data_IF_359944774453
#
_entry.id   IF_359944774453
#
_cell.length_a   1.000
_cell.length_b   1.000
_cell.length_c   1.000
_cell.angle_alpha   90.00
_cell.angle_beta   90.00
_cell.angle_gamma   90.00
#
_symmetry.space_group_name_H-M   'P 1'
#
loop_
_entity.id
_entity.type
_entity.pdbx_description
1 polymer ?
#
# COMPACT_ATOMS: atom_id res chain seq x y z
N UNK A 1 7.12 2.02 11.84
CA UNK A 1 7.77 1.36 10.29
C UNK A 1 9.01 1.96 10.39
N UNK A 2 9.76 1.54 9.38
CA UNK A 2 11.55 1.64 9.37
C UNK A 2 11.15 2.59 7.51
N UNK A 3 12.29 3.49 7.54
CA UNK A 3 12.11 4.42 6.30
C UNK A 3 13.44 4.65 6.51
N UNK A 4 14.20 4.74 5.25
CA UNK A 4 15.58 4.91 4.89
C UNK A 4 15.91 6.41 4.38
N UNK A 5 16.37 7.00 5.45
CA UNK A 5 17.00 8.41 5.37
C UNK A 5 17.08 8.54 3.42
N UNK A 6 18.19 8.09 3.09
CA UNK A 6 18.66 8.28 1.63
C UNK A 6 17.51 8.10 0.82
N UNK A 7 16.63 6.92 0.69
CA UNK A 7 15.90 7.31 0.04
C UNK A 7 14.67 8.05 0.20
N UNK A 8 14.34 8.87 1.59
CA UNK A 8 13.38 10.01 1.60
C UNK A 8 13.88 11.09 0.81
N UNK A 9 15.44 11.56 1.24
CA UNK A 9 16.23 12.33 0.92
C UNK A 9 16.04 12.35 -0.91
N UNK A 10 17.07 11.74 -1.16
CA UNK A 10 16.54 11.50 -2.88
C UNK A 10 15.81 11.70 -3.46
N UNK A 11 14.45 12.12 -2.94
CA UNK A 11 13.15 12.73 -3.30
C UNK A 11 13.04 14.18 -3.21
N UNK A 12 13.84 14.91 -2.32
CA UNK A 12 14.05 16.19 -2.12
C UNK A 12 15.38 16.86 -2.55
N UNK A 13 14.86 17.81 -3.18
CA UNK A 13 16.05 19.47 -4.31
C UNK A 13 17.17 19.56 -3.43
N UNK A 14 16.60 20.30 -2.10
CA UNK A 14 17.31 20.85 -0.75
C UNK A 14 18.77 20.16 -0.47
N UNK A 15 17.99 18.55 -1.14
CA UNK A 15 19.54 17.65 -0.09
C UNK A 15 19.70 17.68 1.47
N UNK A 16 18.31 18.07 2.41
CA UNK A 16 18.39 18.35 3.72
C UNK A 16 19.17 17.17 4.48
N UNK A 17 19.94 17.53 5.60
CA UNK A 17 20.63 16.69 6.50
C UNK A 17 19.79 15.90 7.21
N UNK A 18 19.83 14.57 8.08
CA UNK A 18 18.97 13.96 8.99
C UNK A 18 18.27 14.99 9.98
N UNK A 19 19.10 15.82 10.84
CA UNK A 19 18.38 16.34 11.74
C UNK A 19 17.42 17.63 10.92
N UNK A 20 17.53 18.62 10.04
CA UNK A 20 16.19 19.04 9.11
C UNK A 20 15.26 18.18 9.17
N UNK A 21 15.37 17.09 8.15
CA UNK A 21 13.95 16.07 8.04
C UNK A 21 13.97 15.83 9.39
N UNK A 22 14.49 15.25 10.51
CA UNK A 22 13.78 14.76 11.53
C UNK A 22 13.19 16.26 12.60
N UNK A 23 13.67 17.21 12.63
CA UNK A 23 12.65 18.57 12.89
C UNK A 23 11.58 18.47 12.36
N UNK A 24 11.79 18.34 10.67
CA UNK A 24 10.75 18.77 9.98
C UNK A 24 9.34 18.06 10.26
N UNK A 25 9.50 16.57 10.55
CA UNK A 25 8.80 15.06 10.53
C UNK A 25 8.53 15.58 12.07
N UNK A 26 8.97 15.55 12.85
CA UNK A 26 8.64 16.38 14.70
C UNK A 26 7.38 17.83 14.57
N UNK A 27 7.49 18.91 13.89
CA UNK A 27 7.27 19.71 13.78
C UNK A 27 5.40 19.04 12.95
N UNK A 28 5.31 18.47 11.93
CA UNK A 28 4.31 17.60 11.26
C UNK A 28 3.63 16.86 12.18
N UNK A 29 4.79 16.75 13.76
CA UNK A 29 3.62 15.92 14.53
C UNK A 29 3.98 14.19 14.66
N UNK A 30 4.69 13.76 13.27
CA UNK A 30 5.71 12.72 13.19
C UNK A 30 6.81 12.19 14.42
N UNK A 31 6.19 11.25 15.49
CA UNK A 31 7.26 10.92 16.34
C UNK A 31 8.10 9.88 15.62
N UNK A 32 9.32 9.59 15.83
CA UNK A 32 10.61 8.56 15.35
C UNK A 32 11.52 8.68 16.38
N UNK A 33 12.32 7.68 16.23
CA UNK A 33 13.66 7.34 16.35
C UNK A 33 14.51 7.01 15.51
N UNK A 34 15.96 7.75 15.18
CA UNK A 34 17.01 7.63 14.64
C UNK A 34 17.70 6.50 14.82
N UNK A 35 18.04 5.78 14.04
CA UNK A 35 18.63 4.65 14.20
C UNK A 35 20.41 4.60 13.41
N UNK A 36 21.10 5.32 13.08
CA UNK A 36 22.05 4.91 12.05
C UNK A 36 21.33 6.26 10.93
N UNK A 37 21.30 5.70 9.46
CA UNK A 37 20.55 6.39 8.33
C UNK A 37 18.88 5.67 8.24
N UNK A 38 18.69 5.21 9.57
CA UNK A 38 16.81 4.46 9.56
C UNK A 38 15.86 6.02 10.57
N UNK A 39 15.32 5.71 10.11
CA UNK A 39 14.15 6.45 10.73
C UNK A 39 13.02 5.37 11.20
N UNK A 40 12.94 5.19 12.45
CA UNK A 40 11.78 4.34 13.08
C UNK A 40 10.57 5.37 13.51
N UNK A 41 9.85 5.39 12.27
CA UNK A 41 8.50 5.99 12.36
C UNK A 41 7.50 5.57 13.35
N UNK A 42 7.03 6.14 14.62
CA UNK A 42 5.92 5.98 15.23
C UNK A 42 4.69 7.16 14.96
N UNK A 43 3.35 6.23 14.34
CA UNK A 43 2.40 7.33 13.10
C UNK A 43 1.39 7.02 13.91
N UNK A 44 0.26 7.78 13.96
CA UNK A 44 -0.71 7.57 15.09
C UNK A 44 -1.55 7.14 14.54
N UNK A 45 -2.82 6.38 14.83
CA UNK A 45 -3.91 5.17 13.90
C UNK A 45 -4.60 6.28 12.77
N UNK A 46 -4.98 7.71 13.31
CA UNK A 46 -5.38 8.31 11.98
C UNK A 46 -4.71 8.96 10.72
N UNK A 47 -3.20 8.44 10.62
CA UNK A 47 -2.27 8.90 9.76
C UNK A 47 -1.63 7.80 8.81
N UNK A 48 -2.46 6.76 9.01
CA UNK A 48 -1.95 5.09 7.54
C UNK A 48 -2.00 6.52 6.75
N UNK A 49 -1.88 6.83 6.20
CA UNK A 49 -1.89 7.72 4.72
C UNK A 49 0.26 8.07 4.69
N UNK A 50 0.76 8.19 5.95
CA UNK A 50 1.90 8.61 6.36
C UNK A 50 2.58 7.01 6.03
N UNK A 51 1.75 5.98 6.57
CA UNK A 51 2.41 4.55 6.43
C UNK A 51 3.50 4.56 4.85
N UNK A 52 4.23 5.25 4.54
CA UNK A 52 4.94 5.33 2.94
C UNK A 52 6.10 6.13 2.68
N UNK A 53 7.08 6.18 2.17
CA UNK A 53 8.14 7.23 1.41
C UNK A 53 6.63 8.27 0.63
N UNK A 54 6.27 7.81 0.08
CA UNK A 54 5.14 9.15 -0.72
C UNK A 54 4.12 10.06 0.32
N UNK A 55 3.99 9.11 1.29
CA UNK A 55 2.97 9.86 2.46
C UNK A 55 3.74 10.27 3.41
N UNK A 56 5.04 10.42 3.75
CA UNK A 56 5.95 11.61 4.56
C UNK A 56 6.80 12.49 3.43
N UNK A 57 6.73 12.37 1.81
CA UNK A 57 7.82 13.44 1.66
C UNK A 57 5.63 14.51 1.11
N UNK A 58 5.01 13.57 1.29
CA UNK A 58 3.87 14.49 0.92
C UNK A 58 3.37 15.76 2.46
N UNK A 59 3.93 15.43 3.22
CA UNK A 59 4.07 15.90 4.17
C UNK A 59 4.98 17.15 4.44
N UNK A 60 6.28 16.36 3.85
CA UNK A 60 7.32 17.04 4.38
C UNK A 60 7.34 18.31 2.95
N UNK A 61 6.76 17.99 1.74
CA UNK A 61 6.16 18.85 0.94
C UNK A 61 5.63 20.83 1.21
N UNK A 62 5.47 20.66 2.67
CA UNK A 62 5.37 21.80 3.51
C UNK A 62 6.85 21.95 3.32
N UNK A 63 7.96 22.14 3.94
CA UNK A 63 9.04 22.19 3.79
C UNK A 63 9.77 22.47 2.90
N UNK A 64 10.06 21.68 1.68
CA UNK A 64 10.95 21.08 0.92
C UNK A 64 9.98 20.77 -0.41
N UNK A 65 11.08 21.50 -1.56
CA UNK A 65 10.69 20.89 -3.00
C UNK A 65 10.73 19.61 -2.91
N UNK A 66 9.62 18.77 -3.17
CA UNK A 66 9.44 17.30 -3.35
C UNK A 66 9.73 16.98 -5.04
N UNK A 67 10.36 16.12 -5.33
CA UNK A 67 10.06 15.03 -6.42
C UNK A 67 8.82 14.14 -6.54
N UNK A 68 7.57 13.98 -6.83
CA UNK A 68 6.91 13.11 -6.77
C UNK A 68 6.99 12.46 -8.21
N UNK A 69 7.75 12.57 -9.13
CA UNK A 69 7.61 12.13 -10.47
C UNK A 69 8.16 10.86 -10.38
N UNK A 70 7.52 9.41 -10.17
CA UNK A 70 7.72 8.18 -10.80
C UNK A 70 7.22 7.73 -11.83
N UNK A 71 8.17 6.76 -12.61
CA UNK A 71 8.11 6.29 -13.93
C UNK A 71 6.69 5.30 -13.53
N UNK A 72 5.84 5.45 -14.24
CA UNK A 72 4.68 4.23 -14.16
C UNK A 72 4.43 3.95 -15.75
N UNK A 73 3.74 2.81 -15.85
CA UNK A 73 3.36 2.25 -17.18
C UNK A 73 2.12 3.08 -17.73
N UNK A 74 2.67 3.73 -18.85
CA UNK A 74 1.22 4.61 -19.30
C UNK A 74 0.27 3.98 -20.75
N UNK A 75 0.91 2.45 -21.00
CA UNK A 75 -0.19 2.37 -22.42
C UNK A 75 -1.16 1.88 -21.55
N UNK A 76 -1.95 0.87 -22.58
CA UNK A 76 -2.78 0.44 -22.64
C UNK A 76 -2.83 -1.01 -22.61
N UNK A 77 -3.72 -1.11 -21.27
CA UNK A 77 -3.50 -2.84 -20.72
C UNK A 77 -4.92 -3.29 -21.27
N UNK A 78 -4.86 -4.53 -21.62
CA UNK A 78 -5.56 -5.61 -22.04
C UNK A 78 -6.95 -5.91 -21.04
N UNK A 79 -7.77 -6.07 -20.96
CA UNK A 79 -8.73 -6.12 -19.77
C UNK A 79 -8.68 -7.84 -19.66
N UNK A 80 -8.38 -8.23 -18.27
CA UNK A 80 -8.31 -9.48 -17.56
C UNK A 80 -9.81 -9.73 -17.49
N UNK A 81 -10.12 -10.96 -17.86
CA UNK A 81 -10.88 -12.08 -17.90
C UNK A 81 -10.34 -13.19 -16.42
N UNK A 82 -11.09 -13.10 -15.16
CA UNK A 82 -10.91 -13.94 -14.00
C UNK A 82 -11.95 -13.72 -13.56
N UNK A 83 -12.21 -15.65 -12.99
CA UNK A 83 -13.14 -16.51 -12.47
C UNK A 83 -13.44 -15.79 -11.01
N UNK A 84 -13.90 -14.18 -11.25
CA UNK A 84 -13.63 -13.78 -9.22
C UNK A 84 -14.86 -13.18 -9.33
N UNK A 85 -15.41 -13.81 -7.69
CA UNK A 85 -16.64 -13.39 -6.63
C UNK A 85 -16.06 -12.40 -5.60
N UNK A 86 -16.94 -11.70 -5.35
CA UNK A 86 -16.92 -11.05 -4.18
C UNK A 86 -18.30 -10.95 -3.44
N UNK A 87 -18.36 -11.61 -2.44
CA UNK A 87 -19.45 -11.77 -1.57
C UNK A 87 -19.32 -11.08 -0.22
N UNK A 88 -18.42 -10.11 -0.03
CA UNK A 88 -18.42 -9.58 1.10
C UNK A 88 -18.22 -7.99 0.52
N UNK A 89 -18.99 -7.28 -0.44
CA UNK A 89 -18.29 -5.95 -0.90
C UNK A 89 -18.59 -4.84 -0.26
N UNK A 90 -19.11 -5.11 1.25
CA UNK A 90 -19.35 -3.84 2.36
C UNK A 90 -17.40 -4.11 3.10
N UNK A 91 -17.23 -5.39 3.24
CA UNK A 91 -15.99 -5.31 3.58
C UNK A 91 -14.97 -5.20 2.61
N UNK A 92 -14.98 -5.14 1.55
CA UNK A 92 -13.80 -4.95 0.29
C UNK A 92 -14.49 -4.38 -0.92
N UNK A 93 -14.86 -2.99 -0.75
CA UNK A 93 -15.63 -2.10 -1.69
C UNK A 93 -15.00 -2.07 -2.99
N UNK A 94 -13.89 -2.19 -2.99
CA UNK A 94 -12.86 -2.35 -4.36
C UNK A 94 -11.48 -3.14 -4.51
N UNK A 95 -11.52 -3.95 -5.16
CA UNK A 95 -10.60 -4.67 -5.54
C UNK A 95 -9.85 -4.99 -7.28
N UNK A 96 -8.83 -5.08 -7.28
CA UNK A 96 -7.86 -5.04 -8.76
C UNK A 96 -6.96 -6.27 -8.88
N UNK A 97 -6.62 -7.07 -10.06
CA UNK A 97 -6.10 -7.72 -10.14
C UNK A 97 -5.59 -7.53 -11.54
N UNK A 98 -4.23 -7.84 -11.51
CA UNK A 98 -3.03 -7.66 -12.64
C UNK A 98 -2.69 -9.29 -12.64
N UNK A 99 -2.79 -9.34 -14.05
CA UNK A 99 -1.92 -10.41 -14.08
C UNK A 99 -0.60 -10.23 -15.23
N UNK A 100 0.15 -10.86 -14.63
CA UNK A 100 1.62 -10.39 -15.61
C UNK A 100 2.19 -11.99 -15.73
N UNK A 101 2.85 -12.45 -17.07
CA UNK A 101 4.06 -13.34 -17.37
C UNK A 101 4.98 -12.75 -17.75
N UNK A 102 6.11 -13.27 -17.47
CA UNK A 102 7.48 -13.05 -17.83
C UNK A 102 8.35 -13.74 -18.36
N UNK A 103 9.44 -13.41 -19.75
CA UNK A 103 10.17 -14.64 -19.75
C UNK A 103 11.22 -15.15 -19.19
N UNK A 104 11.83 -14.36 -18.43
CA UNK A 104 12.47 -15.28 -17.32
C UNK A 104 12.62 -14.09 -16.35
N UNK A 105 13.24 -15.24 -15.31
CA UNK A 105 13.03 -14.23 -13.88
C UNK A 105 14.41 -13.37 -13.43
N UNK A 106 14.90 -12.23 -13.41
CA UNK A 106 15.87 -11.17 -13.38
C UNK A 106 16.69 -11.84 -12.08
N UNK A 107 17.96 -12.40 -12.51
CA UNK A 107 19.31 -12.68 -11.92
C UNK A 107 19.49 -11.55 -10.83
N UNK A 108 19.45 -10.44 -10.68
CA UNK A 108 19.56 -9.19 -10.40
C UNK A 108 18.78 -8.13 -10.00
N UNK A 109 18.72 -7.12 -8.95
CA UNK A 109 17.46 -6.01 -8.97
C UNK A 109 18.22 -4.97 -9.57
N UNK A 110 17.88 -3.89 -9.95
CA UNK A 110 18.39 -2.37 -10.04
C UNK A 110 18.40 -1.67 -9.14
N UNK A 111 18.98 -0.99 -8.83
CA UNK A 111 19.79 0.10 -7.64
C UNK A 111 19.09 0.34 -6.66
N UNK A 112 17.12 0.74 -7.19
CA UNK A 112 16.30 1.32 -6.68
C UNK A 112 15.89 0.28 -5.54
N UNK A 113 15.57 -1.10 -6.13
CA UNK A 113 14.92 -2.50 -5.63
C UNK A 113 15.96 -2.93 -4.25
N UNK A 114 16.83 -2.87 -4.82
CA UNK A 114 18.14 -3.57 -4.17
C UNK A 114 18.81 -2.59 -3.50
N UNK A 115 18.63 -1.61 -3.19
CA UNK A 115 18.81 -0.13 -1.89
C UNK A 115 17.95 -0.61 -0.83
N UNK A 116 16.61 -0.79 -1.15
CA UNK A 116 15.19 -0.95 -0.31
C UNK A 116 15.60 -2.21 0.28
N UNK A 117 16.24 -3.20 0.42
CA UNK A 117 16.49 -4.33 1.00
C UNK A 117 17.48 -4.09 1.84
N UNK A 118 18.55 -3.51 1.50
CA UNK A 118 20.30 -3.43 1.84
C UNK A 118 20.23 -2.32 2.69
N UNK A 119 19.42 -1.22 2.63
CA UNK A 119 19.29 -0.05 3.79
C UNK A 119 18.36 -0.60 5.10
N UNK A 120 17.27 -0.93 4.66
CA UNK A 120 16.60 -1.77 6.16
C UNK A 120 16.92 -3.32 6.43
N UNK A 121 17.57 -3.29 6.13
CA UNK A 121 18.50 -4.94 6.38
C UNK A 121 17.12 -5.94 6.61
N UNK A 122 16.21 -5.94 4.98
CA UNK A 122 15.83 -6.82 4.57
C UNK A 122 16.11 -8.19 3.92
N UNK A 123 15.63 -8.89 4.08
CA UNK A 123 15.52 -10.87 3.33
C UNK A 123 14.92 -10.50 1.75
N UNK A 124 15.42 -10.24 0.72
CA UNK A 124 14.73 -10.78 -0.19
C UNK A 124 13.71 -12.63 -0.25
N UNK A 125 13.06 -12.51 -1.35
CA UNK A 125 11.71 -13.83 -1.09
C UNK A 125 12.20 -14.12 -2.76
N UNK A 126 11.28 -13.81 -3.34
CA UNK A 126 10.84 -13.80 -4.89
C UNK A 126 10.81 -12.72 -5.45
N UNK A 127 11.06 -12.52 -6.74
CA UNK A 127 10.63 -11.29 -8.06
C UNK A 127 9.63 -10.51 -7.34
N UNK A 128 8.08 -10.91 -7.76
CA UNK A 128 7.10 -10.38 -7.62
C UNK A 128 6.80 -10.12 -6.18
N UNK A 129 6.75 -10.94 -4.84
CA UNK A 129 6.61 -10.66 -3.83
C UNK A 129 7.57 -9.08 -3.40
N UNK A 130 8.99 -9.00 -3.79
CA UNK A 130 9.53 -8.46 -3.02
C UNK A 130 9.63 -7.01 -4.19
N UNK A 131 8.72 -6.69 -5.45
CA UNK A 131 8.01 -6.03 -5.91
C UNK A 131 6.86 -5.12 -5.22
N UNK A 132 6.11 -6.28 -4.89
CA UNK A 132 4.70 -5.73 -3.79
C UNK A 132 5.68 -5.56 -2.53
N UNK A 133 6.46 -6.19 -1.75
CA UNK A 133 6.80 -5.07 -0.35
C UNK A 133 7.42 -3.84 -0.63
N UNK A 134 8.55 -3.70 -1.79
CA UNK A 134 8.82 -2.29 -1.78
C UNK A 134 8.09 -1.07 -2.37
N UNK A 135 6.51 -1.79 -3.16
CA UNK A 135 5.87 -0.89 -3.13
C UNK A 135 4.74 -0.46 -1.81
N UNK A 136 4.29 -1.41 -1.19
CA UNK A 136 3.80 -1.35 -0.02
C UNK A 136 4.48 -0.38 0.88
N UNK A 137 5.56 -0.67 0.85
CA UNK A 137 6.62 0.73 1.31
C UNK A 137 6.62 2.31 0.54
N UNK A 138 7.05 2.27 -0.67
CA UNK A 138 6.68 3.30 -1.70
C UNK A 138 5.53 3.62 -1.54
N UNK A 139 4.18 3.61 -1.36
CA UNK A 139 3.13 3.83 -2.10
C UNK A 139 1.86 3.48 -0.33
N UNK A 140 2.46 2.90 0.35
CA UNK A 140 1.37 2.82 1.78
C UNK A 140 0.21 1.64 0.85
N UNK A 141 0.15 0.94 -0.07
CA UNK A 141 -1.09 0.23 -0.83
C UNK A 141 -0.53 -1.01 -0.60
N UNK A 142 -0.72 -2.03 0.18
CA UNK A 142 -0.40 -3.62 0.18
C UNK A 142 -1.00 -3.78 -0.76
N UNK A 143 0.08 -4.91 -1.94
CA UNK A 143 -0.66 -5.68 -2.69
C UNK A 143 0.01 -7.33 -2.21
N UNK A 144 -0.92 -8.12 -2.90
CA UNK A 144 -0.82 -9.94 -3.13
C UNK A 144 -0.35 -10.29 -3.88
N UNK A 145 0.70 -11.17 -4.09
CA UNK A 145 1.49 -11.80 -5.24
C UNK A 145 0.84 -13.40 -4.95
N UNK A 146 -0.02 -14.04 -5.75
CA UNK A 146 -0.42 -15.59 -6.42
C UNK A 146 0.19 -15.84 -7.44
N UNK A 147 1.00 -16.91 -6.80
CA UNK A 147 1.82 -17.64 -8.51
C UNK A 147 0.44 -18.18 -8.90
N UNK A 148 0.15 -17.62 -10.59
CA UNK A 148 -1.28 -17.54 -11.50
C UNK A 148 -1.43 -18.79 -11.50
N UNK A 149 -0.64 -19.79 -11.59
CA UNK A 149 -0.77 -21.04 -11.84
C UNK A 149 -1.46 -22.26 -11.40
N UNK A 150 -1.68 -21.45 -10.12
CA UNK A 150 -2.13 -22.27 -8.81
C UNK A 150 -3.34 -21.70 -8.39
N UNK A 151 -3.64 -20.88 -9.63
CA UNK A 151 -5.20 -20.22 -8.81
C UNK A 151 -5.98 -21.17 -10.20
N UNK A 152 -6.50 -22.27 -9.96
CA UNK A 152 -7.74 -23.25 -10.86
C UNK A 152 -8.69 -23.40 -9.62
N UNK A 153 -9.55 -22.79 -11.21
CA UNK A 153 -10.94 -22.51 -10.30
C UNK A 153 -11.78 -21.48 -10.08
N UNK A 154 -12.75 -21.06 -9.19
CA UNK A 154 -13.16 -19.62 -9.11
C UNK A 154 -12.97 -19.40 -7.72
N UNK A 155 -12.08 -17.92 -7.85
CA UNK A 155 -11.72 -17.49 -6.21
C UNK A 155 -12.54 -16.33 -6.18
N UNK A 156 -13.03 -16.68 -4.94
CA UNK A 156 -14.05 -16.14 -3.98
C UNK A 156 -14.07 -15.70 -2.88
N UNK A 157 -14.11 -13.93 -2.63
CA UNK A 157 -13.89 -13.16 -1.61
C UNK A 157 -14.99 -13.61 -0.55
N UNK A 158 -14.91 -13.68 0.40
CA UNK A 158 -16.42 -13.81 1.45
C UNK A 158 -15.84 -13.37 3.07
N UNK A 159 -17.05 -12.90 3.56
CA UNK A 159 -16.53 -12.57 4.92
C UNK A 159 -17.70 -13.85 5.79
N UNK A 160 -17.28 -14.53 6.68
CA UNK A 160 -18.16 -15.22 7.20
C UNK A 160 -17.80 -15.91 8.22
N UNK A 161 -18.59 -16.83 9.12
CA UNK A 161 -17.88 -17.43 10.52
C UNK A 161 -17.45 -19.28 9.46
N UNK A 162 -16.11 -19.38 10.33
CA UNK A 162 -15.56 -19.93 9.78
C UNK A 162 -14.81 -20.98 10.59
N UNK A 163 -14.61 -22.46 10.74
CA UNK A 163 -13.60 -22.76 11.43
C UNK A 163 -12.76 -24.39 10.83
N UNK A 164 -11.50 -23.31 10.33
CA UNK A 164 -10.71 -23.97 9.15
C UNK A 164 -9.36 -24.06 9.47
N UNK A 165 -8.30 -25.14 9.53
CA UNK A 165 -7.08 -25.24 9.23
C UNK A 165 -6.78 -23.83 8.49
N UNK A 166 -5.45 -23.41 8.15
CA UNK A 166 -5.45 -22.21 7.48
C UNK A 166 -3.39 -22.90 7.17
N UNK A 167 -2.97 -22.90 6.52
CA UNK A 167 -1.46 -22.96 5.98
C UNK A 167 -0.47 -21.44 5.55
N UNK A 168 -0.19 -20.99 6.58
CA UNK A 168 0.09 -19.25 5.65
C UNK A 168 1.67 -19.35 5.38
N UNK A 169 1.55 -18.46 4.17
CA UNK A 169 2.71 -18.40 3.48
C UNK A 169 4.26 -18.10 4.37
N UNK A 170 3.78 -17.78 6.10
CA UNK A 170 5.03 -17.68 6.78
C UNK A 170 5.60 -19.52 7.55
N UNK A 171 4.47 -20.31 6.49
CA UNK A 171 4.37 -21.75 7.51
C UNK A 171 4.26 -21.86 8.53
N UNK A 172 3.10 -20.90 9.20
CA UNK A 172 2.57 -20.60 10.77
C UNK A 172 1.09 -21.54 10.16
N UNK A 173 0.83 -22.51 11.04
CA UNK A 173 0.06 -22.87 10.96
C UNK A 173 -1.57 -22.81 11.79
N UNK A 174 -2.45 -22.01 11.18
CA UNK A 174 -3.46 -21.84 12.09
C UNK A 174 -4.91 -22.03 12.09
N UNK A 175 -5.58 -21.89 12.97
CA UNK A 175 -7.16 -22.27 13.56
C UNK A 175 -7.73 -21.24 13.06
N UNK A 176 -8.39 -20.74 11.67
CA UNK A 176 -9.40 -19.86 11.40
C UNK A 176 -10.29 -20.09 12.60
N UNK A 177 -11.01 -19.04 13.04
CA UNK A 177 -12.76 -19.31 13.82
C UNK A 177 -13.03 -18.15 14.04
N UNK A 178 -14.35 -18.15 14.15
CA UNK A 178 -15.39 -16.72 14.02
C UNK A 178 -15.94 -16.14 12.59
N UNK A 179 -16.02 -15.20 12.86
CA UNK A 179 -15.97 -13.82 11.48
C UNK A 179 -14.87 -13.80 10.58
N UNK A 180 -14.38 -14.00 9.57
CA UNK A 180 -13.38 -13.50 8.94
C UNK A 180 -13.39 -12.97 7.49
N UNK A 181 -13.09 -12.26 7.38
CA UNK A 181 -12.77 -12.43 5.35
C UNK A 181 -11.56 -13.08 5.18
N UNK A 182 -11.82 -14.05 3.57
CA UNK A 182 -10.78 -14.55 3.27
C UNK A 182 -11.31 -14.85 1.49
N UNK A 183 -9.89 -15.26 1.29
CA UNK A 183 -10.40 -15.70 -0.12
C UNK A 183 -9.83 -17.34 -0.17
N UNK A 184 -11.02 -17.88 -1.27
CA UNK A 184 -10.92 -19.35 -0.85
C UNK A 184 -11.32 -19.62 -2.85
N UNK A 185 -10.75 -20.69 -3.20
CA UNK A 185 -10.54 -21.68 -3.92
C UNK A 185 -11.39 -22.99 -4.01
N UNK A 186 -12.63 -23.49 -4.46
CA UNK A 186 -13.37 -25.02 -4.70
C UNK A 186 -13.38 -25.33 -2.95
N UNK A 187 -14.02 -24.07 -1.62
CA UNK A 187 -13.86 -24.03 -0.31
C UNK A 187 -12.64 -23.94 0.20
N UNK A 188 -11.55 -24.35 -0.07
CA UNK A 188 -9.97 -24.34 0.38
C UNK A 188 -9.62 -22.87 0.93
N UNK A 189 -9.38 -22.36 1.97
CA UNK A 189 -8.89 -21.10 2.41
C UNK A 189 -7.24 -20.65 1.38
N UNK A 190 -7.30 -20.02 0.77
CA UNK A 190 -6.12 -19.36 0.23
C UNK A 190 -4.88 -18.03 0.47
N UNK A 191 -6.32 -17.34 1.12
CA UNK A 191 -5.61 -16.05 2.00
C UNK A 191 -6.71 -15.63 3.05
N UNK A 192 -6.34 -15.29 4.50
CA UNK A 192 -7.11 -14.74 4.99
C UNK A 192 -6.63 -12.73 4.88
N UNK A 193 -7.91 -12.05 4.12
CA UNK A 193 -7.31 -11.05 3.40
C UNK A 193 -7.09 -9.91 4.06
N UNK A 194 -5.97 -8.97 3.42
CA UNK A 194 -5.72 -8.28 4.45
C UNK A 194 -4.66 -8.27 5.73
N UNK A 195 -4.06 -9.88 5.86
CA UNK A 195 -3.30 -10.69 7.21
C UNK A 195 -2.39 -11.15 6.34
N UNK A 196 -2.54 -12.34 5.66
CA UNK A 196 -1.30 -13.22 5.07
C UNK A 196 -2.04 -14.29 4.30
N UNK A 197 -1.33 -14.05 3.25
CA UNK A 197 -1.84 -14.83 2.04
C UNK A 197 -1.30 -16.53 2.57
N UNK A 198 -1.89 -17.51 2.06
CA UNK A 198 -1.95 -19.07 2.07
C UNK A 198 -0.54 -19.59 1.42
N UNK A 199 0.06 -20.37 1.85
CA UNK A 199 1.16 -21.44 1.68
C UNK A 199 0.71 -21.98 0.11
N UNK A 200 -0.45 -22.66 -0.10
CA UNK A 200 -0.84 -23.20 -1.79
C UNK A 200 -0.62 -22.14 -2.79
N UNK A 201 -1.09 -21.42 -2.66
CA UNK A 201 -0.99 -20.55 -4.13
C UNK A 201 0.01 -19.15 -4.02
N UNK A 202 1.14 -19.31 -2.78
CA UNK A 202 2.30 -18.73 -2.43
C UNK A 202 3.38 -18.83 -3.86
N UNK A 203 3.62 -17.49 -4.09
CA UNK A 203 4.50 -17.56 -5.67
C UNK A 203 6.10 -18.18 -4.93
N UNK A 204 6.74 -18.65 -6.10
CA UNK A 204 8.04 -19.09 -5.54
C UNK A 204 9.44 -18.72 -6.26
N UNK A 205 10.53 -18.81 -6.27
CA UNK A 205 11.77 -18.41 -7.18
C UNK A 205 11.60 -18.82 -8.62
N UNK A 206 10.58 -19.62 -9.40
CA UNK A 206 10.71 -20.16 -10.09
C UNK A 206 8.98 -19.66 -11.03
N UNK A 207 8.52 -18.65 -10.48
CA UNK A 207 7.45 -18.05 -10.84
C UNK A 207 7.93 -17.11 -11.81
N UNK A 208 6.68 -16.94 -12.78
CA UNK A 208 6.76 -16.91 -13.87
C UNK A 208 5.15 -15.63 -14.53
N UNK A 209 4.39 -16.63 -13.76
CA UNK A 209 3.23 -15.79 -14.08
C UNK A 209 2.61 -15.29 -12.60
N UNK A 210 2.38 -13.99 -12.55
CA UNK A 210 1.75 -13.60 -11.29
C UNK A 210 0.46 -13.36 -11.57
N UNK A 211 -0.48 -13.34 -10.84
CA UNK A 211 -1.79 -12.60 -10.25
C UNK A 211 -1.45 -11.85 -8.95
N UNK A 212 -1.68 -10.71 -9.24
CA UNK A 212 -1.55 -9.05 -8.11
C UNK A 212 -2.83 -8.91 -7.60
N UNK A 213 -3.02 -8.89 -6.67
CA UNK A 213 -4.21 -8.68 -5.59
C UNK A 213 -4.04 -7.41 -5.05
N UNK A 214 -4.59 -6.13 -5.70
CA UNK A 214 -4.27 -4.91 -4.99
C UNK A 214 -5.96 -4.49 -4.48
N UNK A 215 -5.89 -4.38 -3.42
CA UNK A 215 -7.47 -4.47 -2.43
C UNK A 215 -7.30 -3.29 -1.32
N UNK A 216 -8.87 -2.45 -0.89
CA UNK A 216 -9.22 -2.02 -0.13
C UNK A 216 -10.14 -2.26 0.74
N UNK A 217 -9.69 -2.57 1.97
CA UNK A 217 -10.59 -3.28 2.87
C UNK A 217 -10.79 -2.02 3.86
N UNK A 218 -12.35 -1.89 4.11
CA UNK A 218 -12.56 -1.74 5.14
C UNK A 218 -12.14 -2.10 6.45
N UNK A 219 -11.37 -0.77 7.07
CA UNK A 219 -10.32 -1.46 8.98
C UNK A 219 -10.97 -2.54 9.43
N UNK A 220 -12.58 -2.46 9.90
CA UNK A 220 -12.90 -3.33 10.82
C UNK A 220 -13.08 -4.73 10.48
N UNK A 221 -13.01 -4.93 9.02
CA UNK A 221 -12.39 -6.35 8.85
C UNK A 221 -11.44 -7.13 8.91
N UNK A 222 -10.39 -6.15 9.27
CA UNK A 222 -8.74 -6.42 9.61
C UNK A 222 -8.25 -6.24 11.13
N UNK A 223 -9.25 -4.95 11.57
CA UNK A 223 -9.15 -4.63 12.97
C UNK A 223 -8.59 -5.39 14.15
N UNK A 224 -7.37 -6.25 14.77
CA UNK A 224 -7.44 -6.99 15.80
C UNK A 224 -7.34 -8.83 15.00
N UNK A 225 -7.31 -8.92 13.67
CA UNK A 225 -7.07 -10.00 13.13
C UNK A 225 -5.28 -10.62 13.73
N UNK A 226 -4.58 -9.42 13.57
CA UNK A 226 -3.13 -9.51 13.58
C UNK A 226 -2.69 -10.15 14.87
N UNK A 227 -3.69 -9.43 16.06
CA UNK A 227 -3.74 -10.08 17.54
C UNK A 227 -3.85 -11.67 17.60
N UNK A 228 -5.44 -12.16 17.14
CA UNK A 228 -6.10 -13.34 16.81
C UNK A 228 -5.08 -13.94 16.92
N UNK A 229 -4.55 -13.96 15.58
CA UNK A 229 -4.15 -14.89 15.12
C UNK A 229 -2.25 -15.52 15.19
N UNK A 230 -1.71 -14.36 16.21
CA UNK A 230 -0.83 -14.07 16.18
C UNK A 230 0.51 -13.99 15.25
N UNK A 231 -0.12 -13.30 14.49
CA UNK A 231 0.29 -13.03 13.05
C UNK A 231 0.70 -11.54 13.13
N UNK A 232 1.66 -11.23 12.95
CA UNK A 232 2.67 -9.74 12.68
C UNK A 232 2.57 -9.30 10.87
N UNK A 233 1.56 -8.90 9.90
CA UNK A 233 2.19 -8.49 9.09
C UNK A 233 2.03 -6.95 8.45
N UNK A 234 3.34 -6.43 7.77
CA UNK A 234 3.41 -5.01 7.39
C UNK A 234 1.59 -4.55 6.46
N UNK A 235 1.10 -5.36 5.87
CA UNK A 235 -0.26 -5.28 5.21
C UNK A 235 -1.48 -4.95 6.18
N UNK A 236 -1.55 -5.95 7.23
CA UNK A 236 -2.41 -5.88 8.51
C UNK A 236 -2.50 -4.63 9.01
N UNK A 237 -1.03 -3.88 9.25
CA UNK A 237 -0.69 -2.60 10.07
C UNK A 237 -1.54 -1.67 8.94
N UNK A 238 -0.89 -1.57 7.62
CA UNK A 238 -1.50 -0.37 7.18
C UNK A 238 -3.26 -0.64 6.70
N UNK A 239 -3.67 -1.73 6.38
CA UNK A 239 -5.61 -1.96 6.08
C UNK A 239 -5.74 -1.42 7.79
N UNK A 240 -5.45 -1.82 9.06
CA UNK A 240 -5.92 -1.09 9.77
C UNK A 240 -6.18 -0.07 9.97
N UNK A 241 -4.96 1.29 9.31
CA UNK A 241 -5.02 2.57 9.15
C UNK A 241 -5.72 2.74 8.08
N UNK A 242 -6.56 2.44 7.29
CA UNK A 242 -6.84 3.08 6.57
C UNK A 242 -6.07 3.08 5.13
N UNK A 243 -6.22 2.45 4.05
CA UNK A 243 -5.30 2.88 2.77
C UNK A 243 -5.95 3.41 1.85
N UNK A 244 -5.62 4.28 0.72
CA UNK A 244 -5.90 4.89 -0.36
C UNK A 244 -6.18 4.24 -1.51
N UNK A 245 -8.19 3.83 -1.44
CA UNK A 245 -8.84 3.19 -2.12
C UNK A 245 -8.65 3.86 -3.74
N UNK A 246 -7.88 4.71 -3.87
CA UNK A 246 -7.94 5.31 -4.68
C UNK A 246 -6.77 5.46 -5.43
N UNK A 247 -5.85 4.33 -5.27
CA UNK A 247 -4.36 4.46 -5.62
C UNK A 247 -4.25 2.76 -6.37
N UNK A 248 -4.98 2.68 -6.71
CA UNK A 248 -5.27 1.06 -7.61
C UNK A 248 -4.40 0.66 -8.62
N UNK A 249 -5.03 2.20 -9.80
CA UNK A 249 -4.42 2.32 -11.01
C UNK A 249 -2.83 2.77 -10.60
N UNK A 250 -2.50 3.53 -10.10
CA UNK A 250 -1.19 4.11 -9.83
C UNK A 250 -0.23 2.87 -9.41
N UNK A 251 -0.53 2.45 -8.15
CA UNK A 251 0.11 1.11 -7.79
C UNK A 251 0.00 0.23 -8.56
N UNK A 252 -0.76 -0.38 -9.46
CA UNK A 252 -0.16 -1.26 -10.68
C UNK A 252 0.30 -1.15 -11.93
N UNK A 253 0.05 0.54 -12.28
CA UNK A 253 1.32 0.88 -13.59
C UNK A 253 2.37 1.29 -13.06
N UNK A 254 2.38 1.08 -11.71
CA UNK A 254 3.68 0.97 -11.13
C UNK A 254 4.34 -0.04 -11.07
N UNK A 255 3.70 -1.41 -10.50
CA UNK A 255 3.88 -2.56 -10.47
C UNK A 255 5.05 -2.90 -11.64
N UNK A 256 3.67 -2.81 -12.64
CA UNK A 256 4.12 -2.94 -14.13
C UNK A 256 5.74 -2.38 -14.44
N UNK A 257 5.62 -0.92 -14.10
CA UNK A 257 6.82 -0.52 -14.50
C UNK A 257 7.88 -1.25 -14.02
N UNK A 258 8.03 -1.31 -12.89
CA UNK A 258 9.27 -2.06 -12.07
C UNK A 258 9.21 -3.46 -13.15
N UNK A 259 8.38 -4.39 -12.70
CA UNK A 259 8.85 -5.66 -13.55
C UNK A 259 9.45 -5.28 -14.76
N UNK A 260 8.98 -4.03 -16.05
CA UNK A 260 9.67 -4.63 -17.04
C UNK A 260 11.26 -3.65 -16.89
N UNK A 261 11.74 -2.52 -15.59
CA UNK A 261 12.91 -2.76 -15.46
C UNK A 261 13.65 -3.71 -15.50
N UNK A 262 12.99 -4.83 -15.34
CA UNK A 262 13.79 -6.45 -15.00
C UNK A 262 13.51 -7.20 -15.87
N UNK A 263 12.69 -7.67 -16.26
CA UNK A 263 12.48 -8.51 -17.09
C UNK A 263 10.92 -8.18 -18.17
N UNK A 264 11.60 -9.05 -19.24
CA UNK A 264 10.71 -8.68 -20.48
C UNK A 264 9.02 -9.33 -20.49
N UNK A 265 8.34 -8.19 -20.42
CA UNK A 265 6.57 -8.91 -19.54
C UNK A 265 6.44 -9.62 -21.43
N UNK A 266 5.74 -10.89 -21.52
CA UNK A 266 5.05 -11.60 -22.62
C UNK A 266 3.50 -10.95 -22.52
N UNK A 267 2.70 -10.99 -21.75
CA UNK A 267 1.66 -10.95 -21.43
C UNK A 267 1.62 -10.18 -20.07
N UNK A 268 0.04 -9.34 -20.28
CA UNK A 268 -0.35 -8.61 -19.44
C UNK A 268 -1.79 -8.19 -19.72
N UNK A 269 -2.68 -8.68 -18.52
CA UNK A 269 -3.95 -7.75 -18.32
C UNK A 269 -4.45 -7.41 -16.93
N UNK A 270 -5.40 -6.33 -17.03
CA UNK A 270 -5.88 -5.60 -15.93
C UNK A 270 -7.36 -6.01 -15.42
N UNK A 271 -7.76 -5.83 -14.41
CA UNK A 271 -9.46 -5.94 -14.22
C UNK A 271 -9.35 -4.67 -12.89
N UNK A 272 -10.44 -3.80 -12.49
CA UNK A 272 -10.54 -3.59 -10.74
C UNK A 272 -12.13 -3.78 -11.33
N UNK A 273 -12.98 -4.24 -9.98
CA UNK A 273 -13.92 -4.40 -9.25
C UNK A 273 -13.96 -3.44 -8.29
N UNK A 274 -15.11 -2.23 -8.69
CA UNK A 274 -15.33 -1.05 -7.68
C UNK A 274 -16.96 -0.94 -7.27
N UNK A 275 -17.12 -1.65 -6.13
CA UNK A 275 -18.93 -1.92 -5.40
C UNK A 275 -19.35 -0.78 -4.86
N UNK A 276 -18.38 0.42 -4.39
CA UNK A 276 -18.77 1.93 -3.81
C UNK A 276 -18.67 2.72 -4.77
N UNK A 277 -19.68 3.56 -4.94
CA UNK A 277 -19.58 4.76 -6.08
C UNK A 277 -18.42 6.14 -4.90
N UNK A 278 -17.81 6.41 -5.73
CA UNK A 278 -16.66 7.78 -4.67
C UNK A 278 -18.13 8.76 -4.64
N UNK A 279 -17.51 9.17 -3.19
CA UNK A 279 -18.45 10.50 -2.50
C UNK A 279 -17.18 11.26 -2.55
N UNK A 280 -17.30 12.84 -3.25
CA UNK A 280 -16.48 13.97 -2.98
C UNK A 280 -16.74 14.41 -2.06
N UNK A 281 -15.51 13.98 -1.01
CA UNK A 281 -15.15 15.18 0.82
C UNK A 281 -15.58 16.45 0.27
N UNK A 282 -15.99 17.22 0.84
CA UNK A 282 -16.05 18.61 0.81
C UNK A 282 -15.88 19.21 2.32
N UNK A 283 -15.30 20.05 2.69
CA UNK A 283 -14.79 20.60 4.13
C UNK A 283 -14.93 22.47 3.71
N UNK A 284 -15.25 22.40 4.40
CA UNK A 284 -16.02 24.23 4.04
C UNK A 284 -14.44 24.37 4.84
N UNK A 285 -13.91 25.93 4.08
CA UNK A 285 -12.43 26.59 4.74
C UNK A 285 -13.21 27.15 5.73
N UNK A 286 -12.73 27.13 7.38
CA UNK A 286 -13.35 27.74 7.95
C UNK A 286 -11.92 28.27 9.65
N UNK A 287 -11.02 29.05 8.91
CA UNK A 287 -9.60 30.34 9.14
C UNK A 287 -10.00 30.14 10.67
N UNK A 288 -11.50 30.70 11.10
CA UNK A 288 -11.52 31.16 12.81
C UNK A 288 -11.78 30.14 13.63
N UNK A 289 -12.16 28.73 13.14
CA UNK A 289 -12.46 27.42 13.62
C UNK A 289 -10.79 26.38 13.99
N UNK A 290 -9.85 26.97 12.88
CA UNK A 290 -8.91 26.82 13.02
C UNK A 290 -8.04 27.26 14.04
N UNK A 291 -7.92 28.63 13.96
CA UNK A 291 -7.09 29.77 14.73
C UNK A 291 -7.47 29.34 16.14
N UNK A 292 -9.07 29.10 16.65
CA UNK A 292 -9.47 28.57 17.81
C UNK A 292 -9.20 27.11 18.78
N UNK A 293 -8.92 26.05 17.83
CA UNK A 293 -8.55 25.13 17.73
C UNK A 293 -6.92 25.11 18.33
N UNK A 294 -5.94 25.93 17.16
CA UNK A 294 -4.41 25.79 17.58
C UNK A 294 -4.04 26.97 18.78
N UNK A 295 -5.05 28.10 18.78
CA UNK A 295 -4.42 28.99 19.98
C UNK A 295 -3.99 29.76 19.39
N UNK A 296 -3.66 29.75 17.79
CA UNK A 296 -3.01 30.91 17.00
C UNK A 296 -3.90 31.69 16.38
N UNK A 297 -3.13 32.77 15.30
CA UNK A 297 -3.99 33.21 14.51
C UNK A 297 -3.37 33.58 13.21
N UNK A 298 -3.32 32.59 12.31
CA UNK A 298 -3.06 32.56 11.30
C UNK A 298 -4.04 33.14 10.18
N UNK A 299 -3.86 33.91 9.37
CA UNK A 299 -4.44 34.41 7.96
C UNK A 299 -5.15 33.36 7.27
N UNK A 300 -6.09 33.74 6.46
CA UNK A 300 -6.74 32.67 5.18
C UNK A 300 -5.94 32.72 4.43
N UNK A 301 -5.21 33.24 3.75
CA UNK A 301 -4.80 33.40 2.66
C UNK A 301 -2.99 31.79 3.14
N UNK A 302 -2.71 32.19 4.57
CA UNK A 302 -1.22 31.28 5.17
C UNK A 302 -2.17 30.35 5.19
N UNK A 303 -3.73 29.71 5.37
CA UNK A 303 -4.28 28.49 5.85
C UNK A 303 -4.28 28.07 4.45
N UNK A 304 -4.67 28.32 3.13
CA UNK A 304 -4.74 27.90 2.06
C UNK A 304 -3.64 27.63 1.53
N UNK A 305 -2.26 28.82 2.02
CA UNK A 305 -1.24 27.88 1.08
C UNK A 305 -0.35 27.00 1.98
N UNK A 306 -0.84 26.25 3.27
CA UNK A 306 -0.25 25.00 3.99
C UNK A 306 -1.32 24.15 3.18
N UNK A 307 -2.42 24.18 2.42
CA UNK A 307 -3.43 23.27 1.94
C UNK A 307 -3.00 22.87 0.51
N UNK A 308 -2.69 23.82 -0.08
CA UNK A 308 -2.22 24.09 -1.33
C UNK A 308 -0.56 23.42 -1.55
N UNK A 309 0.29 23.02 -0.49
CA UNK A 309 1.33 22.74 -0.11
C UNK A 309 0.87 21.05 0.61
N UNK A 310 -0.10 20.94 0.81
CA UNK A 310 -0.24 19.52 1.41
C UNK A 310 -1.25 18.91 -0.08
N UNK A 311 -1.25 19.41 -0.92
CA UNK A 311 -1.82 18.95 -2.49
C UNK A 311 -3.31 18.91 -2.46
N UNK A 312 -4.18 19.66 -1.41
CA UNK A 312 -5.99 19.84 -1.15
C UNK A 312 -5.70 20.70 -2.59
N UNK A 313 -6.86 20.54 -3.12
CA UNK A 313 -7.91 21.69 -4.02
C UNK A 313 -8.50 22.31 -2.69
N UNK A 314 -8.65 23.44 -3.92
CA UNK A 314 -9.77 24.93 -2.83
C UNK A 314 -10.56 25.15 -4.29
N UNK A 315 -11.87 25.49 -4.01
CA UNK A 315 -12.42 26.03 -4.35
C UNK A 315 -13.77 26.29 -3.94
N UNK A 316 -14.64 27.83 -4.25
CA UNK A 316 -15.49 28.52 -3.35
C UNK A 316 -15.61 28.41 -2.01
N UNK A 317 -14.19 28.26 -1.50
CA UNK A 317 -14.00 28.08 -0.13
C UNK A 317 -14.38 26.63 0.32
N UNK A 318 -14.42 25.72 -0.42
CA UNK A 318 -14.79 24.62 -0.25
C UNK A 318 -13.38 23.70 -0.46
N UNK A 319 -12.68 23.05 1.09
CA UNK A 319 -11.78 21.96 0.48
C UNK A 319 -11.91 20.54 -0.25
N UNK A 320 -11.43 20.43 -1.23
CA UNK A 320 -11.44 18.74 -1.35
C UNK A 320 -10.78 18.46 -1.10
N UNK A 321 -11.44 16.62 -0.95
CA UNK A 321 -10.47 15.65 0.00
C UNK A 321 -10.62 14.69 -0.86
#
# INVERSE_FOLDING_TARGET
MKISYTHLVSQIKENPSMEMISESLFQLGHEHEIDGDILNMELTPNRGDCLSINGLLRDLSAFFTVNFKKKIYSEKIDKLELDFENLSQNTCPKISFLKIEIDNIPSKYNQNLDDYFVELNLNKNNFFTDISNYLSYETGQPTHCYDANKINGKLVLQESDINKEFLTLLNKKITLTGKNSFFSIDDEVVNLAGVVGGKSTACTLETKTVLVECAFFEPEAIIGKSLKYDIQSEASHKFERFVDPESHDYVIRRFINIVSEHANIKDMSFVTYDYKKKQAIKIPLNVDRINQILGINITEDQYVDYLYKLGFKIKEKLIYV
#
